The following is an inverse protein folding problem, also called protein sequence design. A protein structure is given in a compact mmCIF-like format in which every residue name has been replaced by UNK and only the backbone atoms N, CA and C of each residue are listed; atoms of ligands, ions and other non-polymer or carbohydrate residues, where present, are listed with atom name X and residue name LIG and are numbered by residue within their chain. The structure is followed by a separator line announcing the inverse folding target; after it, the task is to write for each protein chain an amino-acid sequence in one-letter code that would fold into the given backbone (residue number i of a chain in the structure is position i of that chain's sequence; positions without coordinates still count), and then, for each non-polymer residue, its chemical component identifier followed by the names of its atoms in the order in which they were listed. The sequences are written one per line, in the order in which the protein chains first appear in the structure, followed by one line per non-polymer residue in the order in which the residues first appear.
data_IF_118943938575
#
_entry.id   IF_118943938575
#
_cell.length_a   1.000
_cell.length_b   1.000
_cell.length_c   1.000
_cell.angle_alpha   90.00
_cell.angle_beta   90.00
_cell.angle_gamma   90.00
#
_symmetry.space_group_name_H-M   'P 1'
#
loop_
_entity.id
_entity.type
_entity.pdbx_description
1 polymer ?
#
# COMPACT_ATOMS: atom_id res chain seq x y z
N UNK A 1 22.14 2.21 -6.18
CA UNK A 1 21.30 3.46 -5.32
C UNK A 1 20.62 3.82 -6.01
N UNK A 2 19.97 4.56 -7.34
CA UNK A 2 19.01 4.72 -8.34
C UNK A 2 17.91 4.03 -7.54
N UNK A 3 18.13 2.69 -8.69
CA UNK A 3 17.01 1.80 -8.53
C UNK A 3 16.11 1.29 -7.32
N UNK A 4 16.76 1.21 -6.20
CA UNK A 4 16.42 1.10 -4.75
C UNK A 4 15.56 1.87 -4.17
N UNK A 5 15.41 3.61 -4.47
CA UNK A 5 14.41 4.25 -4.34
C UNK A 5 13.21 3.96 -5.02
N UNK A 6 13.30 3.74 -6.68
CA UNK A 6 12.16 3.09 -7.52
C UNK A 6 11.55 2.02 -6.89
N UNK A 7 12.02 0.95 -6.27
CA UNK A 7 11.36 -0.05 -4.99
C UNK A 7 10.88 0.38 -4.16
N UNK A 8 11.57 1.37 -3.53
CA UNK A 8 10.57 1.64 -2.03
C UNK A 8 9.52 2.35 -2.41
N UNK A 9 9.75 3.30 -3.28
CA UNK A 9 8.35 4.11 -4.00
C UNK A 9 7.06 3.12 -4.17
N UNK A 10 7.53 2.37 -5.03
CA UNK A 10 6.59 1.32 -5.70
C UNK A 10 5.94 0.37 -4.49
N UNK A 11 6.98 -0.01 -3.65
CA UNK A 11 6.15 -0.75 -2.53
C UNK A 11 5.63 0.07 -1.65
N UNK A 12 5.76 1.65 -1.53
CA UNK A 12 4.76 2.15 -0.84
C UNK A 12 3.76 2.42 -1.54
N UNK A 13 3.57 2.80 -2.59
CA UNK A 13 2.29 2.82 -3.56
C UNK A 13 1.62 1.39 -3.44
N UNK A 14 2.15 0.04 -3.99
CA UNK A 14 1.48 -0.94 -4.23
C UNK A 14 1.12 -1.12 -2.03
N UNK A 15 1.80 -1.23 -1.15
CA UNK A 15 1.22 -1.12 0.49
C UNK A 15 -0.03 -0.17 0.13
N UNK A 16 0.17 0.83 0.28
CA UNK A 16 -1.30 1.77 0.47
C UNK A 16 -2.38 1.63 -0.37
N UNK A 17 -1.98 1.43 -1.24
CA UNK A 17 -3.14 0.98 -2.18
C UNK A 17 -4.14 -0.16 -1.69
N UNK A 18 -3.21 -1.22 -1.44
CA UNK A 18 -4.22 -2.97 -0.56
C UNK A 18 -4.74 -2.02 0.58
N UNK A 19 -4.29 -1.46 1.62
CA UNK A 19 -4.46 -0.77 2.95
C UNK A 19 -5.77 0.08 2.23
N UNK A 20 -5.72 0.98 1.69
CA UNK A 20 -6.78 2.16 1.36
C UNK A 20 -8.09 1.27 0.85
N UNK A 21 -7.85 0.06 -0.13
CA UNK A 21 -8.34 -1.17 -0.76
C UNK A 21 -9.46 -1.79 0.76
N UNK A 22 -8.39 -2.68 1.41
CA UNK A 22 -8.99 -3.05 2.57
C UNK A 22 -9.89 -1.92 3.93
N UNK A 23 -9.47 -0.93 3.85
CA UNK A 23 -10.41 -0.10 4.63
C UNK A 23 -11.56 -0.11 3.95
N UNK A 24 -11.86 0.56 2.56
CA UNK A 24 -12.83 0.71 1.82
C UNK A 24 -13.89 -0.44 1.72
N UNK A 25 -13.57 -2.03 1.58
CA UNK A 25 -13.88 -2.94 1.72
C UNK A 25 -14.60 -3.43 3.06
N UNK A 26 -14.10 -3.30 4.19
CA UNK A 26 -14.68 -2.88 5.82
C UNK A 26 -15.78 -2.04 5.42
N UNK A 27 -15.16 -0.43 5.00
CA UNK A 27 -16.64 0.35 5.25
C UNK A 27 -17.88 -0.24 4.36
N UNK A 28 -17.64 -1.15 3.71
CA UNK A 28 -19.10 -1.58 2.76
C UNK A 28 -19.05 -3.03 2.86
N UNK A 29 -19.15 -3.78 3.77
CA UNK A 29 -19.61 -4.76 4.53
C UNK A 29 -19.04 -6.18 3.35
N UNK A 30 -17.88 -5.68 2.86
CA UNK A 30 -17.46 -6.67 2.08
C UNK A 30 -16.57 -8.07 2.87
N UNK A 31 -16.99 -8.54 3.87
CA UNK A 31 -16.32 -9.67 4.64
C UNK A 31 -15.24 -10.53 3.88
N UNK A 32 -15.27 -11.02 2.70
CA UNK A 32 -14.29 -11.88 2.20
C UNK A 32 -13.24 -11.24 1.69
N UNK A 33 -13.62 -9.75 0.85
CA UNK A 33 -12.73 -9.28 0.58
C UNK A 33 -11.87 -8.51 1.44
N UNK A 34 -13.04 -7.74 2.50
CA UNK A 34 -12.27 -7.30 3.62
C UNK A 34 -10.77 -8.20 4.28
N UNK A 35 -11.08 -9.31 4.43
CA UNK A 35 -10.28 -10.44 4.99
C UNK A 35 -9.19 -10.77 3.98
N UNK A 36 -9.32 -11.13 3.19
CA UNK A 36 -8.88 -11.77 2.14
C UNK A 36 -7.38 -10.21 1.67
N UNK A 37 -8.15 -8.92 1.71
CA UNK A 37 -7.20 -7.73 1.71
C UNK A 37 -6.68 -7.82 3.10
N UNK A 38 -7.16 -8.03 3.78
CA UNK A 38 -6.18 -7.66 5.35
C UNK A 38 -5.21 -8.74 5.49
N UNK A 39 -5.19 -9.61 4.98
CA UNK A 39 -4.16 -10.45 5.09
C UNK A 39 -2.87 -10.73 4.21
N UNK A 40 -3.69 -10.11 2.75
CA UNK A 40 -2.39 -9.62 2.17
C UNK A 40 -1.53 -8.08 1.90
N UNK A 41 -2.21 -7.11 3.22
CA UNK A 41 -1.89 -5.71 3.54
C UNK A 41 -1.17 -6.46 4.60
N UNK A 42 -1.10 -7.35 5.54
CA UNK A 42 -0.57 -7.38 6.94
C UNK A 42 1.15 -8.32 6.09
N UNK A 43 0.54 -9.34 5.29
CA UNK A 43 2.52 -10.01 4.84
C UNK A 43 2.96 -8.58 3.89
N UNK A 44 2.09 -8.13 3.38
CA UNK A 44 2.97 -6.93 2.98
C UNK A 44 4.16 -5.66 3.63
N UNK A 45 2.76 -5.45 4.63
CA UNK A 45 3.94 -4.72 5.55
C UNK A 45 5.17 -5.61 6.50
N UNK A 46 4.32 -6.60 6.89
CA UNK A 46 5.64 -7.72 7.26
C UNK A 46 7.10 -7.86 6.53
N UNK A 47 6.93 -7.90 5.36
CA UNK A 47 7.81 -8.15 4.60
C UNK A 47 8.71 -6.77 4.05
N UNK A 48 7.80 -5.20 4.20
CA UNK A 48 8.95 -4.44 3.99
C UNK A 48 9.11 -4.16 5.25
N UNK A 49 8.68 -4.46 6.74
CA UNK A 49 9.49 -4.50 7.88
C UNK A 49 10.23 -5.11 8.20
N UNK A 50 10.49 -6.21 7.56
CA UNK A 50 11.78 -7.17 7.78
C UNK A 50 12.90 -6.92 6.61
N UNK A 51 12.07 -6.16 5.51
CA UNK A 51 13.45 -5.68 4.67
C UNK A 51 13.77 -4.57 5.43
N UNK A 52 13.22 -3.12 5.96
CA UNK A 52 13.67 -1.99 6.64
C UNK A 52 14.30 -2.21 7.87
N UNK A 53 14.00 -3.22 8.83
CA UNK A 53 15.24 -3.90 9.76
C UNK A 53 16.38 -4.57 9.01
N UNK A 54 16.29 -5.65 8.23
CA UNK A 54 17.62 -6.63 8.10
C UNK A 54 18.64 -5.96 7.26
N UNK A 55 18.49 -4.65 6.29
CA UNK A 55 18.90 -3.93 5.49
C UNK A 55 19.96 -3.24 6.50
N UNK A 56 20.73 -3.83 7.70
CA UNK A 56 20.74 -2.76 8.39
C UNK A 56 21.55 -1.83 8.38
N UNK A 57 22.62 -1.31 7.69
CA UNK A 57 23.36 -0.19 7.17
C UNK A 57 23.83 -0.13 6.04
N UNK A 58 23.37 -0.20 5.17
CA UNK A 58 24.11 0.31 3.84
C UNK A 58 23.16 1.33 2.83
N UNK A 59 22.04 0.90 3.15
CA UNK A 59 20.58 1.48 2.65
C UNK A 59 20.21 2.10 3.03
N UNK A 60 20.12 2.49 4.36
CA UNK A 60 18.90 3.38 5.03
C UNK A 60 19.76 4.73 4.95
N UNK A 61 19.23 5.23 3.85
CA UNK A 61 19.21 6.62 3.05
C UNK A 61 18.16 7.41 3.67
N UNK A 62 17.90 9.08 4.28
CA UNK A 62 16.49 9.73 4.45
C UNK A 62 15.94 10.07 2.96
N UNK A 63 16.66 9.80 1.76
CA UNK A 63 16.06 9.75 0.39
C UNK A 63 15.48 8.42 -0.16
N UNK A 64 15.68 7.13 1.10
CA UNK A 64 14.76 6.31 0.43
C UNK A 64 13.70 6.43 1.70
N UNK A 65 13.32 6.60 2.31
CA UNK A 65 12.61 6.76 3.24
C UNK A 65 11.51 8.05 2.83
N UNK A 66 11.93 9.36 2.44
CA UNK A 66 10.76 9.91 1.55
C UNK A 66 10.65 9.21 0.28
N UNK A 67 11.35 8.77 -0.74
CA UNK A 67 10.63 7.89 -1.28
C UNK A 67 9.83 6.97 -1.21
N UNK A 68 9.42 6.11 0.06
CA UNK A 68 8.83 5.33 -0.29
C UNK A 68 7.57 6.00 0.91
N UNK A 69 7.76 7.15 1.70
CA UNK A 69 6.82 7.62 1.70
C UNK A 69 5.84 8.53 1.07
N UNK A 70 6.21 8.89 0.22
CA UNK A 70 5.75 9.41 -1.65
C UNK A 70 5.07 8.66 -1.98
N UNK A 71 5.55 7.14 -1.79
CA UNK A 71 5.11 6.12 -2.16
C UNK A 71 3.22 5.69 -2.20
N UNK A 72 3.64 5.74 -0.42
CA UNK A 72 2.33 5.63 0.54
C UNK A 72 1.65 6.90 0.34
N UNK A 73 1.94 7.44 -0.21
CA UNK A 73 0.90 9.14 -0.80
C UNK A 73 -0.03 9.03 -2.06
N UNK A 74 0.97 8.26 -2.67
CA UNK A 74 0.67 8.39 -4.36
C UNK A 74 -0.37 6.78 -4.13
N UNK A 75 -0.15 5.78 -3.63
CA UNK A 75 -0.93 4.27 -3.12
C UNK A 75 -1.97 5.01 -2.74
N UNK A 76 -2.44 5.76 -1.53
CA UNK A 76 -3.38 6.18 -1.46
C UNK A 76 -4.46 6.84 -2.68
N UNK A 77 -4.01 7.92 -3.24
CA UNK A 77 -3.94 8.86 -4.44
C UNK A 77 -4.83 7.68 -5.20
N UNK A 78 -4.25 6.84 -5.71
CA UNK A 78 -4.88 5.72 -6.82
C UNK A 78 -5.71 4.83 -6.10
N UNK A 79 -5.75 4.32 -5.10
CA UNK A 79 -6.78 3.58 -4.37
C UNK A 79 -8.00 4.42 -4.40
N UNK A 80 -7.56 5.74 -4.22
CA UNK A 80 -8.83 6.81 -3.93
C UNK A 80 -9.74 7.01 -5.17
N UNK A 81 -8.88 7.23 -6.30
CA UNK A 81 -8.99 7.67 -7.65
C UNK A 81 -10.04 6.07 -8.27
N UNK A 82 -8.77 5.09 -8.29
CA UNK A 82 -9.48 3.76 -8.64
C UNK A 82 -11.05 3.27 -8.30
N UNK A 83 -12.02 3.83 -8.85
CA UNK A 83 -13.44 3.22 -8.11
C UNK A 83 -13.77 1.03 -8.14
N UNK A 84 -12.44 0.72 -7.94
CA UNK A 84 -12.84 -0.78 -7.84
C UNK A 84 -13.52 -1.11 -6.85
N UNK A 85 -14.61 -2.24 -6.43
CA UNK A 85 -15.50 -2.63 -5.66
C UNK A 85 -16.51 -1.53 -5.91
N UNK A 86 -17.27 -0.42 -6.64
CA UNK A 86 -18.17 0.65 -6.93
C UNK A 86 -19.09 -0.11 -7.87
N UNK A 87 -19.95 -0.75 -7.35
CA UNK A 87 -21.06 -1.12 -8.46
C UNK A 87 -21.29 0.38 -8.56
N UNK A 88 -21.81 0.75 -9.73
CA UNK A 88 -22.89 2.19 -9.26
C UNK A 88 -24.03 2.22 -8.93
N UNK A 89 -23.96 2.75 -8.32
CA UNK A 89 -25.36 3.40 -7.13
C UNK A 89 -25.86 4.49 -8.07
N UNK A 90 -26.85 3.78 -8.93
CA UNK A 90 -27.81 4.29 -9.76
C UNK A 90 -28.44 4.93 -8.39
N UNK A 91 -28.72 6.64 -8.47
CA UNK A 91 -29.14 7.32 -7.05
C UNK A 91 -30.17 7.78 -8.17
N UNK A 92 -31.49 6.74 -7.87
CA UNK A 92 -32.84 7.05 -8.27
C UNK A 92 -33.42 8.21 -7.98
#
# INVERSE_FOLDING_TARGET
MSWYLIIFFLAGVLQDFIATLNLRYIAKDKIFLAVSTSFFTTVIYMIILYNILTQLDSQRSIAAIISYALGIGGGTFFAMKFKLGMKEEKRF
#
